data_IF_361543676181
#
_entry.id   IF_361543676181
#
_cell.length_a   1.000
_cell.length_b   1.000
_cell.length_c   1.000
_cell.angle_alpha   90.00
_cell.angle_beta   90.00
_cell.angle_gamma   90.00
#
_symmetry.space_group_name_H-M   'P 1'
#
loop_
_entity.id
_entity.type
_entity.pdbx_description
1 polymer ?
#
# COMPACT_ATOMS: atom_id res chain seq x y z
N UNK A 1 -2.56 11.85 -24.37
CA UNK A 1 -2.06 10.83 -23.37
C UNK A 1 -2.26 10.88 -22.02
N UNK A 2 -3.15 11.41 -22.01
CA UNK A 2 -3.63 12.38 -20.22
C UNK A 2 -4.73 11.51 -19.94
N UNK A 3 -5.53 10.69 -20.40
CA UNK A 3 -6.89 9.75 -20.44
C UNK A 3 -6.64 8.93 -19.08
N UNK A 4 -5.42 8.12 -19.26
CA UNK A 4 -5.61 7.09 -18.06
C UNK A 4 -4.59 7.27 -16.42
N UNK A 5 -4.46 8.50 -16.31
CA UNK A 5 -4.12 9.04 -15.26
C UNK A 5 -5.50 9.21 -14.33
N UNK A 6 -6.37 10.08 -14.71
CA UNK A 6 -7.48 11.03 -14.16
C UNK A 6 -8.51 9.21 -13.59
N UNK A 7 -8.13 8.22 -14.51
CA UNK A 7 -9.53 7.13 -14.45
C UNK A 7 -8.94 5.99 -13.50
N UNK A 8 -7.21 6.29 -13.05
CA UNK A 8 -6.72 5.06 -12.02
C UNK A 8 -6.61 6.24 -10.65
N UNK A 9 -6.93 7.61 -10.72
CA UNK A 9 -6.70 8.19 -9.16
C UNK A 9 -7.21 7.35 -8.08
N UNK A 10 -7.46 6.84 -7.33
CA UNK A 10 -8.31 6.36 -6.69
C UNK A 10 -7.94 6.13 -5.04
N UNK A 11 -8.78 6.74 -3.93
CA UNK A 11 -9.16 6.86 -2.52
C UNK A 11 -8.45 5.39 -2.26
N UNK A 12 -6.81 5.18 -1.51
CA UNK A 12 -7.13 3.96 -0.48
C UNK A 12 -6.59 4.24 0.69
N UNK A 13 -7.80 3.85 2.04
CA UNK A 13 -7.62 4.42 3.33
C UNK A 13 -7.63 2.83 3.58
N UNK A 14 -6.46 2.77 4.63
CA UNK A 14 -6.32 1.46 5.27
C UNK A 14 -5.79 1.82 6.90
N UNK A 15 -6.13 0.83 7.56
CA UNK A 15 -5.82 0.98 9.13
C UNK A 15 -5.64 -0.78 9.45
N UNK A 16 -4.33 -0.19 9.80
CA UNK A 16 -3.44 -2.07 10.51
C UNK A 16 -3.69 -1.58 12.14
N UNK A 17 -4.26 -2.65 12.61
CA UNK A 17 -4.29 -2.37 13.98
C UNK A 17 -2.98 -2.40 14.65
N UNK A 18 -2.50 -1.67 15.57
CA UNK A 18 -1.08 -1.45 16.68
C UNK A 18 -0.27 -1.16 15.35
N UNK A 19 -0.22 -1.24 13.82
CA UNK A 19 0.62 -0.20 12.84
C UNK A 19 0.43 1.21 12.51
N UNK A 20 -1.09 1.22 11.84
CA UNK A 20 -1.35 2.72 11.42
C UNK A 20 -1.08 3.60 12.45
N UNK A 21 -0.70 4.69 11.94
CA UNK A 21 -0.66 6.07 12.20
C UNK A 21 -1.81 6.81 12.27
N UNK A 22 -2.65 8.21 12.32
CA UNK A 22 -3.34 8.43 11.78
C UNK A 22 -2.44 9.63 10.69
N UNK A 23 -2.58 9.86 10.08
CA UNK A 23 -1.89 10.66 8.82
C UNK A 23 -2.75 10.43 7.44
N UNK A 24 -2.28 11.49 6.59
CA UNK A 24 -1.86 11.37 4.84
C UNK A 24 -0.62 11.17 4.52
N UNK A 25 -0.76 9.94 3.46
CA UNK A 25 0.90 9.79 2.82
C UNK A 25 0.27 10.26 1.29
N UNK A 26 1.94 11.27 1.02
CA UNK A 26 1.48 11.75 -0.24
C UNK A 26 2.55 10.55 -1.24
N UNK A 27 3.08 9.77 -0.86
CA UNK A 27 3.73 9.07 -1.43
C UNK A 27 2.78 8.36 -2.94
N UNK A 28 3.61 7.99 -3.88
CA UNK A 28 2.14 7.05 -4.79
C UNK A 28 2.22 5.77 -4.71
N UNK A 29 1.08 5.10 -4.59
CA UNK A 29 1.08 3.50 -4.40
C UNK A 29 0.31 2.97 -5.36
N UNK A 30 -0.01 1.50 -5.64
CA UNK A 30 -0.70 0.88 -6.56
C UNK A 30 -1.28 0.07 -5.71
N UNK A 31 -3.07 -0.14 -6.81
CA UNK A 31 -3.70 -1.20 -6.04
C UNK A 31 -2.92 -2.77 -5.96
N UNK A 32 -2.13 -3.00 -6.77
CA UNK A 32 -1.18 -3.93 -6.87
C UNK A 32 -0.81 -4.68 -5.39
N UNK A 33 -0.03 -3.62 -4.84
CA UNK A 33 0.49 -3.72 -3.27
C UNK A 33 0.00 -3.75 -2.01
N UNK A 34 -1.93 -4.11 -2.80
CA UNK A 34 -2.72 -4.49 -1.69
C UNK A 34 -2.36 -5.96 -0.74
N UNK A 35 -2.23 -6.91 -1.81
CA UNK A 35 -2.24 -8.22 -1.81
C UNK A 35 -0.91 -8.60 -1.19
N UNK A 36 0.21 -8.15 -1.09
CA UNK A 36 1.10 -8.10 -0.49
C UNK A 36 1.59 -7.43 0.58
N UNK A 37 0.94 -6.32 0.92
CA UNK A 37 0.69 -5.73 2.00
C UNK A 37 0.02 -6.41 3.10
N UNK A 38 -1.11 -7.31 2.66
CA UNK A 38 -2.07 -8.15 3.62
C UNK A 38 -1.42 -9.60 3.80
N UNK A 39 -0.52 -10.12 3.14
CA UNK A 39 0.18 -11.23 3.48
C UNK A 39 1.52 -10.52 4.54
N UNK A 40 2.02 -9.55 4.53
CA UNK A 40 3.13 -9.06 5.09
C UNK A 40 2.13 -9.09 6.84
N UNK A 41 1.02 -8.04 6.61
CA UNK A 41 0.30 -7.69 7.79
C UNK A 41 0.03 -9.06 8.84
N UNK A 42 -0.57 -10.35 7.84
CA UNK A 42 -0.93 -11.16 8.35
C UNK A 42 -0.04 -12.02 8.99
N UNK A 43 1.35 -12.01 8.66
CA UNK A 43 2.88 -12.77 8.85
C UNK A 43 2.44 -13.95 7.98
N UNK A 44 1.96 -13.88 6.91
CA UNK A 44 2.00 -15.14 5.59
C UNK A 44 3.41 -14.89 5.27
N UNK A 45 3.56 -16.60 4.49
CA UNK A 45 4.87 -16.71 3.77
C UNK A 45 4.61 -15.54 2.40
N UNK A 46 5.74 -14.48 2.27
CA UNK A 46 5.75 -14.48 0.61
C UNK A 46 5.25 -14.94 -0.13
N UNK A 47 4.10 -14.58 -1.23
CA UNK A 47 3.95 -15.80 -2.23
C UNK A 47 4.81 -15.26 -3.40
N UNK A 48 5.58 -15.54 -4.63
CA UNK A 48 6.25 -15.55 -5.32
C UNK A 48 5.86 -15.05 -6.34
N UNK A 49 5.85 -14.56 -7.60
CA UNK A 49 5.83 -14.16 -9.20
C UNK A 49 4.28 -12.84 -8.75
N UNK A 50 4.31 -12.10 -7.85
CA UNK A 50 3.33 -11.31 -7.50
C UNK A 50 4.02 -9.93 -7.98
N UNK A 51 3.26 -8.98 -8.90
CA UNK A 51 3.52 -7.89 -8.90
C UNK A 51 3.37 -7.09 -7.92
N UNK A 52 4.26 -6.32 -7.26
CA UNK A 52 3.41 -4.88 -5.81
C UNK A 52 4.67 -5.03 -5.18
N UNK A 53 4.94 -3.91 -3.96
CA UNK A 53 5.65 -4.51 -2.86
C UNK A 53 4.47 -3.63 -1.45
N UNK A 54 5.20 -4.51 -0.85
CA UNK A 54 3.93 -4.30 0.77
C UNK A 54 4.18 -2.52 1.06
N UNK A 55 2.91 -2.03 1.46
CA UNK A 55 3.12 -0.98 2.18
C UNK A 55 2.78 -0.80 3.88
N UNK A 56 3.40 -1.63 4.49
CA UNK A 56 3.58 -2.12 5.38
C UNK A 56 4.34 -0.77 6.02
N UNK A 57 5.72 -0.58 5.46
CA UNK A 57 6.92 0.67 5.98
C UNK A 57 6.02 2.12 5.50
N UNK A 58 4.77 2.34 4.91
CA UNK A 58 4.29 3.31 4.71
C UNK A 58 3.26 3.24 5.53
N UNK A 59 2.86 2.40 5.99
CA UNK A 59 2.02 2.08 7.02
C UNK A 59 2.09 2.39 8.15
N UNK A 60 3.71 2.12 8.51
CA UNK A 60 4.44 2.78 10.07
C UNK A 60 4.66 3.57 9.78
N UNK A 61 5.42 4.17 8.76
CA UNK A 61 5.50 5.79 8.67
C UNK A 61 5.32 6.18 7.22
N UNK A 62 4.20 7.40 6.86
CA UNK A 62 4.48 7.87 5.87
C UNK A 62 5.33 8.59 5.15
N UNK A 63 6.15 9.11 5.89
CA UNK A 63 7.52 9.75 5.49
C UNK A 63 8.50 8.78 5.41
N UNK A 64 8.21 7.27 4.87
CA UNK A 64 9.43 6.44 4.81
C UNK A 64 9.24 6.29 3.26
N UNK A 65 10.45 6.21 2.46
CA UNK A 65 10.48 6.25 0.93
C UNK A 65 10.51 4.60 0.28
#
# INVERSE_FOLDING_TARGET
MRMMRDSTHNVLMCIAPGITRAGRCAAPVNLLDIYPTLVELAGLPAKEGIEGTSLASLLRDPASK
#
